data_IF_636960672017
#
_entry.id   IF_636960672017
#
_cell.length_a   1.000
_cell.length_b   1.000
_cell.length_c   1.000
_cell.angle_alpha   90.00
_cell.angle_beta   90.00
_cell.angle_gamma   90.00
#
_symmetry.space_group_name_H-M   'P 1'
#
loop_
_entity.id
_entity.type
_entity.pdbx_description
1 polymer ?
#
# COMPACT_ATOMS: atom_id res chain seq x y z
N UNK A 1 -9.16 -4.60 10.34
CA UNK A 1 -8.81 -4.28 8.84
C UNK A 1 -7.67 -3.66 9.01
N UNK A 2 -7.24 -4.07 7.29
CA UNK A 2 -5.25 -2.96 7.16
C UNK A 2 -6.37 -1.95 6.16
N UNK A 3 -5.79 -0.93 6.65
CA UNK A 3 -5.99 0.22 5.87
C UNK A 3 -4.74 0.82 5.63
N UNK A 4 -4.91 1.71 3.77
CA UNK A 4 -3.86 1.88 3.95
C UNK A 4 -3.47 3.08 3.21
N UNK A 5 -4.32 4.14 4.39
CA UNK A 5 -4.77 5.67 3.78
C UNK A 5 -2.98 6.01 3.88
N UNK A 6 -2.02 5.37 5.28
CA UNK A 6 -0.74 5.92 5.22
C UNK A 6 0.08 5.58 3.95
N UNK A 7 -0.37 4.80 2.97
CA UNK A 7 0.05 4.82 1.64
C UNK A 7 -0.05 5.84 0.63
N UNK A 8 -1.07 6.03 0.56
CA UNK A 8 -1.59 7.10 -0.62
C UNK A 8 -0.58 8.50 0.04
N UNK A 9 -1.10 8.67 1.37
CA UNK A 9 -0.32 9.94 1.77
C UNK A 9 1.21 9.84 1.75
N UNK A 10 1.92 9.24 2.17
CA UNK A 10 3.57 8.71 1.84
C UNK A 10 3.87 8.82 0.04
N UNK A 11 3.08 8.54 -0.55
CA UNK A 11 3.46 8.37 -1.98
C UNK A 11 2.87 9.71 -2.50
N UNK A 12 1.40 10.60 -1.48
CA UNK A 12 1.83 12.00 -2.33
C UNK A 12 2.89 12.78 -1.85
N UNK A 13 3.36 12.82 -0.78
CA UNK A 13 4.28 13.50 -0.23
C UNK A 13 5.50 12.89 -0.95
N UNK A 14 5.86 11.47 -1.80
CA UNK A 14 7.10 10.87 -2.43
C UNK A 14 7.16 11.91 -4.16
N UNK A 15 8.69 11.41 -4.40
CA UNK A 15 8.95 11.89 -5.90
C UNK A 15 8.15 11.16 -6.95
N UNK A 16 7.17 10.01 -6.44
CA UNK A 16 6.78 8.64 -7.32
C UNK A 16 4.96 9.26 -7.26
N UNK A 17 4.33 8.33 -7.92
CA UNK A 17 2.75 8.53 -8.43
C UNK A 17 2.22 7.37 -8.94
N UNK A 18 0.96 7.41 -8.76
CA UNK A 18 0.71 6.30 -9.48
C UNK A 18 1.59 5.36 -10.95
N UNK A 19 1.30 6.64 -11.73
CA UNK A 19 2.21 6.25 -12.90
C UNK A 19 3.48 5.53 -12.75
N UNK A 20 4.07 6.44 -12.01
CA UNK A 20 5.83 5.53 -12.29
C UNK A 20 5.71 4.26 -11.05
N UNK A 21 4.67 4.28 -10.39
CA UNK A 21 4.53 2.94 -9.55
C UNK A 21 4.35 2.02 -10.84
N UNK A 22 3.84 2.40 -11.42
CA UNK A 22 2.79 0.72 -12.43
C UNK A 22 3.90 1.11 -13.62
N UNK A 23 4.75 1.89 -14.13
CA UNK A 23 5.27 1.90 -15.50
C UNK A 23 7.12 1.98 -15.06
N UNK A 24 7.56 2.70 -14.14
CA UNK A 24 8.98 2.20 -13.84
C UNK A 24 9.27 0.85 -12.90
N UNK A 25 8.38 1.11 -11.81
CA UNK A 25 8.34 -0.13 -11.22
C UNK A 25 8.08 -1.20 -11.33
N UNK A 26 6.97 -1.32 -12.47
CA UNK A 26 6.35 -2.11 -12.50
C UNK A 26 5.17 -3.01 -11.53
N UNK A 27 4.31 -2.09 -11.15
CA UNK A 27 3.45 -2.38 -9.89
C UNK A 27 2.54 -2.60 -10.66
N UNK A 28 1.81 -3.92 -10.91
CA UNK A 28 0.49 -4.15 -11.82
C UNK A 28 -0.88 -3.34 -11.44
N UNK A 29 -1.28 -2.93 -12.34
CA UNK A 29 -3.03 -2.32 -11.72
C UNK A 29 -3.71 -3.21 -10.55
N UNK A 30 -4.09 -4.81 -10.41
CA UNK A 30 -4.35 -5.77 -9.41
C UNK A 30 -3.81 -4.98 -8.29
N UNK A 31 -2.52 -4.72 -8.35
CA UNK A 31 -2.15 -4.59 -6.79
C UNK A 31 -2.41 -3.00 -6.43
N UNK A 32 -2.44 -1.95 -7.58
CA UNK A 32 -2.96 -0.66 -6.82
C UNK A 32 -4.24 -1.07 -6.79
N UNK A 33 -5.03 -1.81 -7.48
CA UNK A 33 -6.66 -1.78 -7.28
C UNK A 33 -6.94 -2.16 -5.57
N UNK A 34 -6.04 -3.20 -4.83
CA UNK A 34 -6.15 -3.27 -3.71
C UNK A 34 -5.99 -2.17 -2.80
N UNK A 35 -4.75 -1.51 -3.16
CA UNK A 35 -3.80 -0.52 -2.08
C UNK A 35 -5.24 0.75 -2.03
N UNK A 36 -6.08 0.67 -3.35
CA UNK A 36 -7.14 1.55 -3.42
C UNK A 36 -8.21 1.25 -2.62
N UNK A 37 -8.54 -0.14 -2.90
CA UNK A 37 -10.22 -0.82 -2.17
C UNK A 37 -9.43 -1.37 -0.37
N UNK A 38 -8.89 -1.21 -0.10
CA UNK A 38 -8.29 -1.97 1.38
C UNK A 38 -7.94 -3.63 1.19
N UNK A 39 -7.96 -3.95 0.12
CA UNK A 39 -7.66 -5.76 0.04
C UNK A 39 -5.97 -5.77 -0.08
N UNK A 40 -6.09 -6.92 0.18
CA UNK A 40 -4.53 -7.95 1.18
C UNK A 40 -3.52 -7.82 -0.26
N UNK A 41 -2.50 -7.71 0.18
CA UNK A 41 -1.22 -7.35 -0.78
C UNK A 41 -0.35 -8.36 -0.12
N UNK A 42 0.77 -9.11 -0.67
CA UNK A 42 1.67 -9.78 0.28
C UNK A 42 2.36 -8.64 0.50
N UNK A 43 3.61 -9.31 1.70
CA UNK A 43 4.55 -8.88 2.60
C UNK A 43 5.07 -8.51 1.26
N UNK A 44 5.33 -9.23 0.09
CA UNK A 44 6.74 -9.19 -0.65
C UNK A 44 6.11 -7.83 -1.25
N UNK A 45 5.16 -7.51 -1.30
CA UNK A 45 4.64 -6.22 -2.14
C UNK A 45 4.76 -4.74 -1.24
N UNK A 46 4.61 -4.93 -0.15
CA UNK A 46 5.20 -3.99 1.19
C UNK A 46 6.24 -3.73 1.53
N UNK A 47 6.91 -4.98 1.15
CA UNK A 47 8.46 -4.72 0.95
C UNK A 47 9.31 -3.69 0.13
N UNK A 48 8.23 -3.92 -1.45
CA UNK A 48 8.94 -3.42 -2.72
C UNK A 48 8.48 -1.90 -2.50
N UNK A 49 6.93 -1.76 -1.66
CA UNK A 49 6.80 -0.66 -1.26
C UNK A 49 7.82 0.26 -0.90
N UNK A 50 8.05 -0.17 0.04
CA UNK A 50 9.05 0.39 1.42
C UNK A 50 10.31 0.66 0.71
N UNK A 51 10.68 0.56 -0.08
CA UNK A 51 12.06 -0.03 -0.71
C UNK A 51 11.97 1.33 -1.74
N UNK A 52 11.33 1.24 -2.26
CA UNK A 52 10.60 1.86 -3.52
C UNK A 52 10.35 3.89 -3.11
N UNK A 53 9.58 4.17 -2.07
CA UNK A 53 9.13 4.86 -1.16
C UNK A 53 9.86 5.13 -0.08
N UNK A 54 11.30 4.48 -0.13
CA UNK A 54 12.26 4.66 0.98
C UNK A 54 11.51 5.03 2.60
N UNK A 55 10.20 4.08 2.93
CA UNK A 55 9.53 4.92 4.31
C UNK A 55 9.36 3.06 5.07
N UNK A 56 9.04 3.31 6.11
CA UNK A 56 8.90 1.91 7.01
C UNK A 56 7.91 1.27 6.68
N UNK A 57 7.12 0.21 7.18
CA UNK A 57 6.06 -0.29 7.12
C UNK A 57 4.56 0.42 7.39
N UNK A 58 4.69 1.11 8.59
CA UNK A 58 3.85 1.99 9.26
C UNK A 58 3.20 3.53 8.65
N UNK A 59 4.01 3.62 7.19
CA UNK A 59 4.12 4.71 6.44
C UNK A 59 3.18 3.79 4.90
N UNK A 60 2.90 2.30 5.06
CA UNK A 60 1.89 2.04 3.82
C UNK A 60 0.83 1.34 4.31
N UNK A 61 0.90 0.62 5.90
CA UNK A 61 -0.62 0.36 6.34
C UNK A 61 -0.46 0.49 7.56
N UNK A 62 -1.78 0.42 7.98
CA UNK A 62 -2.54 0.79 9.34
C UNK A 62 -3.28 -0.11 10.05
N UNK A 63 -3.77 -0.83 11.05
CA UNK A 63 -4.65 -1.74 11.56
C UNK A 63 -5.62 -0.47 12.00
N UNK A 64 -6.88 -0.84 11.57
CA UNK A 64 -8.01 -0.27 12.04
C UNK A 64 -8.93 -1.43 12.44
N UNK A 65 -10.04 -1.11 13.51
CA UNK A 65 -10.76 -2.18 13.67
C UNK A 65 -12.08 -1.92 12.82
N UNK A 66 -12.68 -3.24 12.86
CA UNK A 66 -13.66 -3.32 11.61
C UNK A 66 -14.43 -4.28 12.33
N UNK A 67 -16.03 -4.27 11.99
CA UNK A 67 -17.06 -5.14 12.22
C UNK A 67 -16.83 -6.49 11.36
N UNK A 68 -16.25 -6.04 10.10
CA UNK A 68 -16.05 -7.28 9.22
C UNK A 68 -14.70 -8.32 9.73
N UNK A 69 -14.16 -7.63 10.56
CA UNK A 69 -12.62 -8.34 11.26
C UNK A 69 -13.31 -9.97 11.32
N UNK A 70 -12.58 -10.99 11.40
CA UNK A 70 -13.10 -12.31 11.99
C UNK A 70 -12.83 -12.46 13.47
N UNK A 71 -13.93 -12.81 14.23
CA UNK A 71 -13.03 -13.17 15.85
C UNK A 71 -12.02 -14.75 15.46
N UNK A 72 -11.00 -14.72 15.87
CA UNK A 72 -10.35 -15.41 15.88
C UNK A 72 -9.91 -16.34 17.03
#
# INVERSE_FOLDING_TARGET
MIDYSPFWKTLENSTENWYTLTTRHKLSHSTMSRLKNNKDISMKTVNDLCRILGCKIQDIAQYVPSEDDQPL
#
